data_IF_458950276751
#
_entry.id   IF_458950276751
#
_cell.length_a   1.000
_cell.length_b   1.000
_cell.length_c   1.000
_cell.angle_alpha   90.00
_cell.angle_beta   90.00
_cell.angle_gamma   90.00
#
_symmetry.space_group_name_H-M   'P 1'
#
loop_
_entity.id
_entity.type
_entity.pdbx_description
1 polymer ?
#
# COMPACT_ATOMS: atom_id res chain seq x y z
N UNK A 1 -7.53 -17.77 -21.55
CA UNK A 1 -6.85 -18.41 -19.93
C UNK A 1 -6.78 -17.35 -18.80
N UNK A 2 -7.24 -17.20 -17.72
CA UNK A 2 -7.89 -15.88 -17.34
C UNK A 2 -6.55 -16.27 -15.99
N UNK A 3 -5.78 -15.31 -15.80
CA UNK A 3 -4.32 -15.71 -14.77
C UNK A 3 -5.43 -15.45 -13.16
N UNK A 4 -4.99 -15.96 -12.02
CA UNK A 4 -5.57 -15.91 -10.76
C UNK A 4 -5.40 -14.44 -10.93
N UNK A 5 -6.49 -13.84 -10.20
CA UNK A 5 -7.02 -12.79 -10.25
C UNK A 5 -5.98 -11.99 -8.58
N UNK A 6 -4.87 -11.79 -9.22
CA UNK A 6 -3.62 -10.95 -8.11
C UNK A 6 -4.35 -9.72 -8.13
N UNK A 7 -4.78 -8.91 -6.99
CA UNK A 7 -5.47 -7.86 -6.65
C UNK A 7 -4.38 -6.75 -7.52
N UNK A 8 -4.30 -5.95 -8.46
CA UNK A 8 -4.07 -4.77 -8.43
C UNK A 8 -3.80 -3.42 -7.98
N UNK A 9 -2.88 -2.78 -8.06
CA UNK A 9 -2.92 -1.16 -7.31
C UNK A 9 -3.71 -0.49 -8.09
N UNK A 10 -4.38 -0.81 -8.92
CA UNK A 10 -5.41 -0.22 -9.90
C UNK A 10 -6.64 -0.53 -9.26
N UNK A 11 -7.18 -2.00 -8.46
CA UNK A 11 -8.17 -2.30 -7.93
C UNK A 11 -7.97 -1.19 -6.09
N UNK A 12 -6.91 -1.22 -5.85
CA UNK A 12 -6.91 -0.78 -4.14
C UNK A 12 -7.07 0.41 -4.21
N UNK A 13 -6.60 1.32 -5.62
CA UNK A 13 -6.93 3.14 -5.76
C UNK A 13 -8.37 3.09 -5.60
N UNK A 14 -8.92 1.88 -6.66
CA UNK A 14 -10.89 2.63 -7.01
C UNK A 14 -11.27 2.27 -5.57
N UNK A 15 -10.90 0.92 -4.77
CA UNK A 15 -11.07 1.16 -3.51
C UNK A 15 -11.09 2.05 -2.25
N UNK A 16 -9.81 2.63 -2.23
CA UNK A 16 -9.81 3.33 -1.70
C UNK A 16 -9.86 4.95 -2.14
N UNK A 17 -10.10 5.08 -3.12
CA UNK A 17 -10.46 6.51 -3.82
C UNK A 17 -9.27 7.53 -3.93
N UNK A 18 -8.48 6.69 -4.57
CA UNK A 18 -7.53 7.52 -4.47
C UNK A 18 -6.54 7.42 -5.95
N UNK A 19 -5.42 7.86 -6.31
CA UNK A 19 -5.05 7.30 -7.67
C UNK A 19 -3.64 6.01 -7.59
N UNK A 20 -3.53 5.35 -8.48
CA UNK A 20 -2.73 4.07 -8.08
C UNK A 20 -1.00 4.72 -7.64
N UNK A 21 -0.62 5.87 -8.20
CA UNK A 21 0.48 6.67 -7.32
C UNK A 21 0.56 6.59 -6.78
N UNK A 22 -0.70 7.12 -6.05
CA UNK A 22 -0.73 6.92 -4.50
C UNK A 22 -0.41 5.62 -3.37
N UNK A 23 -1.55 4.49 -4.15
CA UNK A 23 -0.97 3.05 -3.63
C UNK A 23 0.30 2.50 -3.27
N UNK A 24 1.16 3.05 -4.73
CA UNK A 24 2.34 2.94 -5.06
C UNK A 24 2.97 3.52 -4.07
N UNK A 25 2.72 5.13 -3.82
CA UNK A 25 3.60 5.54 -2.21
C UNK A 25 3.27 5.30 -1.15
N UNK A 26 1.85 4.51 -0.48
CA UNK A 26 2.02 4.19 1.11
C UNK A 26 2.60 2.40 0.58
N UNK A 27 2.38 1.65 -0.85
CA UNK A 27 3.27 0.37 -0.76
C UNK A 27 4.06 0.74 -0.54
N UNK A 28 5.26 1.64 -0.97
CA UNK A 28 6.74 2.31 -0.95
C UNK A 28 7.18 2.86 0.54
N UNK A 29 6.00 2.50 1.45
CA UNK A 29 6.31 3.43 2.76
C UNK A 29 6.64 5.07 2.38
N UNK A 30 6.45 5.86 1.60
CA UNK A 30 7.09 7.24 1.00
C UNK A 30 5.81 8.13 2.32
N UNK A 31 6.37 9.07 2.87
CA UNK A 31 6.11 9.91 3.91
C UNK A 31 4.73 10.61 3.01
N UNK A 32 5.08 11.03 1.37
CA UNK A 32 4.41 12.20 1.04
C UNK A 32 2.84 11.83 0.82
N UNK A 33 2.44 10.97 1.38
CA UNK A 33 1.21 10.67 1.67
C UNK A 33 0.32 10.84 3.01
N UNK A 34 -0.37 12.07 3.11
CA UNK A 34 -1.47 12.14 4.16
C UNK A 34 -1.57 10.44 5.43
N UNK A 35 -1.49 10.69 6.41
CA UNK A 35 -2.04 9.48 7.39
C UNK A 35 -3.19 9.17 7.17
N UNK A 36 -4.30 9.79 6.18
CA UNK A 36 -5.32 9.75 6.54
C UNK A 36 -5.45 9.09 5.51
N UNK A 37 -5.20 9.43 3.49
CA UNK A 37 -4.61 8.66 2.90
C UNK A 37 -4.60 7.26 3.05
N UNK A 38 -3.35 7.64 3.85
CA UNK A 38 -2.49 6.07 4.37
C UNK A 38 -3.46 5.14 4.60
N UNK A 39 -4.01 5.42 5.74
CA UNK A 39 -5.04 4.30 6.38
C UNK A 39 -5.84 3.77 5.66
N UNK A 40 -6.48 5.00 4.56
CA UNK A 40 -7.90 4.28 3.50
C UNK A 40 -7.27 3.26 2.91
N UNK A 41 -6.17 3.34 2.04
CA UNK A 41 -5.24 2.78 1.31
C UNK A 41 -4.71 1.21 2.04
N UNK A 42 -4.63 1.31 3.21
CA UNK A 42 -4.20 0.38 3.97
C UNK A 42 -5.60 0.02 4.35
N UNK A 43 -6.39 0.25 4.50
CA UNK A 43 -7.66 -0.73 5.11
C UNK A 43 -8.77 -0.81 3.95
N UNK A 44 -7.77 -0.57 2.56
CA UNK A 44 -8.33 -0.90 1.11
C UNK A 44 -7.63 -2.42 0.69
N UNK A 45 -6.55 -2.15 1.36
CA UNK A 45 -5.50 -3.53 0.95
C UNK A 45 -6.01 -4.64 1.53
N UNK A 46 -6.43 -4.50 3.00
CA UNK A 46 -6.55 -5.48 3.86
C UNK A 46 -7.63 -5.75 2.95
N UNK A 47 -8.75 -4.92 2.96
CA UNK A 47 -10.64 -5.52 2.50
C UNK A 47 -10.03 -6.42 1.11
N UNK A 48 -9.37 -6.18 -0.08
CA UNK A 48 -8.76 -6.82 -0.81
C UNK A 48 -7.50 -8.49 -0.93
N UNK A 49 -7.39 -8.28 0.54
CA UNK A 49 -6.23 -9.31 0.67
C UNK A 49 -5.12 -9.17 -0.05
N UNK A 50 -4.79 -7.81 -0.04
CA UNK A 50 -3.44 -7.49 -0.47
C UNK A 50 -2.66 -7.53 0.55
N UNK A 51 -1.49 -8.27 0.68
CA UNK A 51 -0.64 -8.11 1.81
C UNK A 51 0.45 -7.15 1.42
N UNK A 52 0.88 -6.13 1.66
CA UNK A 52 2.39 -5.73 1.66
C UNK A 52 3.42 -6.88 2.33
N UNK A 53 4.57 -6.71 2.03
CA UNK A 53 5.73 -7.77 2.79
C UNK A 53 5.68 -6.86 3.64
N UNK A 54 5.09 -6.09 4.61
CA UNK A 54 5.66 -5.06 5.88
C UNK A 54 6.63 -5.30 6.58
N UNK A 55 6.85 -6.56 7.03
CA UNK A 55 8.28 -7.77 7.94
C UNK A 55 9.08 -7.29 6.82
N UNK A 56 9.66 -7.22 5.41
CA UNK A 56 10.80 -6.93 4.97
C UNK A 56 11.05 -5.70 5.09
N UNK A 57 10.27 -4.75 5.16
CA UNK A 57 10.27 -3.11 5.40
C UNK A 57 10.81 -2.63 6.87
N UNK A 58 9.95 -2.73 8.24
CA UNK A 58 10.88 -2.80 9.00
C UNK A 58 11.90 -2.62 9.37
N UNK A 59 12.77 -3.84 8.80
CA UNK A 59 14.08 -3.95 8.67
C UNK A 59 15.07 -2.78 8.09
N UNK A 60 14.17 -2.17 6.56
CA UNK A 60 14.65 -0.61 5.74
C UNK A 60 14.23 0.52 6.43
N UNK A 61 13.53 0.45 7.92
CA UNK A 61 13.50 1.70 8.41
C UNK A 61 14.64 1.60 9.60
N UNK A 62 15.29 0.33 9.63
CA UNK A 62 16.81 0.27 10.65
C UNK A 62 17.66 1.67 10.78
N UNK A 63 17.40 3.17 10.32
CA UNK A 63 18.32 4.27 10.68
C UNK A 63 17.71 4.47 11.81
N UNK A 64 18.49 4.29 13.00
CA UNK A 64 18.53 4.90 13.95
C UNK A 64 18.72 6.42 13.62
N UNK A 65 17.83 7.10 14.27
CA UNK A 65 17.60 8.81 14.21
C UNK A 65 18.63 8.81 15.49
N UNK A 66 19.67 8.69 15.51
CA UNK A 66 20.80 9.28 17.06
C UNK A 66 19.85 11.05 17.27
#
# INVERSE_FOLDING_TARGET
>A
MSRPTQVSMQDIAKAAGVSPQTVSRVANGSDAVKPETRQRVEAAMERLGYRPNYAARALKHGRFQD
#
